data_IF_514101004028
#
_entry.id   IF_514101004028
#
_cell.length_a   1.000
_cell.length_b   1.000
_cell.length_c   1.000
_cell.angle_alpha   90.00
_cell.angle_beta   90.00
_cell.angle_gamma   90.00
#
_symmetry.space_group_name_H-M   'P 1'
#
loop_
_entity.id
_entity.type
_entity.pdbx_description
1 polymer ?
#
# COMPACT_ATOMS: atom_id res chain seq x y z
N UNK A 1 -4.83 6.19 -0.83
CA UNK A 1 -5.20 4.41 -0.46
C UNK A 1 -4.87 4.67 1.69
N UNK A 2 -6.11 4.79 2.70
CA UNK A 2 -5.52 4.79 3.79
C UNK A 2 -5.88 2.96 4.06
N UNK A 3 -4.78 2.38 5.09
CA UNK A 3 -5.20 1.80 5.90
C UNK A 3 -5.22 2.09 7.39
N UNK A 4 -6.02 1.53 8.12
CA UNK A 4 -6.61 1.90 9.33
C UNK A 4 -6.21 0.98 10.34
N UNK A 5 -5.06 0.83 11.41
CA UNK A 5 -5.19 0.09 12.38
C UNK A 5 -5.47 0.49 13.84
N UNK A 6 -6.06 -0.46 13.95
CA UNK A 6 -6.97 -0.30 15.54
C UNK A 6 -6.32 -0.94 16.69
N UNK A 7 -5.43 -0.30 17.24
CA UNK A 7 -4.94 -0.48 18.76
C UNK A 7 -6.28 -1.21 19.58
N UNK A 8 -5.82 -2.79 20.16
CA UNK A 8 -6.75 -2.99 21.22
C UNK A 8 -6.00 -2.17 22.86
N UNK A 9 -6.41 -2.96 23.94
CA UNK A 9 -6.08 -2.14 25.18
C UNK A 9 -4.80 -2.70 25.23
N UNK A 10 -3.52 -1.36 25.41
CA UNK A 10 -2.35 -1.50 26.84
C UNK A 10 -2.06 -2.92 26.98
N UNK A 11 -1.04 -3.59 26.56
CA UNK A 11 -0.38 -4.63 27.33
C UNK A 11 1.71 -4.45 26.99
N UNK A 12 1.80 -5.12 28.19
CA UNK A 12 3.24 -5.59 28.05
C UNK A 12 3.48 -6.72 27.02
N UNK A 13 4.51 -6.33 26.97
CA UNK A 13 5.51 -7.75 25.82
C UNK A 13 6.20 -8.38 26.85
N UNK A 14 6.50 -10.19 26.14
CA UNK A 14 7.42 -11.26 27.34
C UNK A 14 8.69 -10.69 26.26
N UNK A 15 9.16 -9.70 25.72
CA UNK A 15 10.39 -9.75 24.77
C UNK A 15 10.71 -10.89 23.75
N UNK A 16 9.12 -11.32 23.26
CA UNK A 16 8.85 -12.20 22.24
C UNK A 16 8.60 -11.74 21.04
N UNK A 17 7.82 -9.77 21.11
CA UNK A 17 7.14 -9.47 20.01
C UNK A 17 8.56 -10.10 18.76
N UNK A 18 7.84 -9.40 18.12
CA UNK A 18 8.86 -9.36 16.63
C UNK A 18 9.55 -7.97 16.30
N UNK A 19 8.75 -6.85 17.06
CA UNK A 19 9.48 -5.46 16.68
C UNK A 19 9.86 -5.53 18.20
N UNK A 20 10.48 -6.18 18.93
CA UNK A 20 11.29 -5.51 19.83
C UNK A 20 10.63 -4.82 21.11
N UNK A 21 9.51 -4.41 20.87
CA UNK A 21 8.60 -3.40 21.62
C UNK A 21 8.49 -3.83 22.96
N UNK A 22 8.48 -3.04 24.07
CA UNK A 22 8.08 -3.12 25.35
C UNK A 22 6.23 -3.44 25.85
N UNK A 23 5.46 -2.68 24.92
CA UNK A 23 4.49 -3.01 25.12
C UNK A 23 3.99 -2.90 23.85
N UNK A 24 2.50 -2.93 23.49
CA UNK A 24 1.72 -2.75 22.43
C UNK A 24 0.13 -2.01 23.18
N UNK A 25 -0.97 -1.76 21.66
CA UNK A 25 -1.98 -1.51 22.29
C UNK A 25 -1.97 0.27 22.87
N UNK A 26 -3.29 0.61 23.05
CA UNK A 26 -3.60 2.21 23.28
C UNK A 26 -3.75 2.40 24.98
N UNK A 27 -3.33 3.31 25.70
CA UNK A 27 -3.72 3.91 26.42
C UNK A 27 -3.95 5.52 26.56
N UNK A 28 -4.71 5.81 27.23
CA UNK A 28 -5.26 7.52 27.67
C UNK A 28 -3.68 8.42 27.33
N UNK A 29 -4.06 9.38 26.59
CA UNK A 29 -2.67 10.43 26.29
C UNK A 29 -1.56 10.25 25.63
N UNK A 30 -1.39 8.81 25.18
CA UNK A 30 -0.40 8.27 24.20
C UNK A 30 -0.15 9.95 23.05
N UNK A 31 1.05 9.30 23.06
CA UNK A 31 1.95 10.82 22.05
C UNK A 31 1.65 10.44 20.70
N UNK A 32 1.57 11.05 19.57
CA UNK A 32 1.23 10.28 18.21
C UNK A 32 2.52 9.51 17.95
N UNK A 33 4.35 9.45 18.63
CA UNK A 33 4.72 8.99 18.18
C UNK A 33 4.67 7.58 18.93
N UNK A 34 4.34 7.78 20.39
CA UNK A 34 3.59 6.18 20.79
C UNK A 34 3.40 5.64 20.39
N UNK A 35 1.71 5.90 19.88
CA UNK A 35 0.72 5.65 18.68
C UNK A 35 1.34 5.05 17.50
N UNK A 36 2.31 5.74 16.99
CA UNK A 36 2.62 4.95 15.96
C UNK A 36 3.94 4.10 16.11
N UNK A 37 4.33 3.84 17.07
CA UNK A 37 5.44 2.92 17.41
C UNK A 37 4.74 1.40 17.73
N UNK A 38 3.63 2.25 18.18
CA UNK A 38 2.41 0.72 18.93
C UNK A 38 1.59 0.31 17.43
N UNK A 39 1.43 1.43 16.77
CA UNK A 39 0.36 0.63 15.89
C UNK A 39 1.00 0.53 14.50
N UNK A 40 2.33 0.66 14.18
CA UNK A 40 3.07 0.67 12.40
C UNK A 40 3.25 -1.06 12.16
N UNK A 41 3.06 -1.63 13.52
CA UNK A 41 3.43 -3.07 13.76
C UNK A 41 2.52 -4.50 13.78
N UNK A 42 3.28 -5.33 13.45
CA UNK A 42 2.78 -7.09 13.24
C UNK A 42 1.23 -7.29 12.96
N UNK A 43 0.68 -6.40 11.96
CA UNK A 43 -0.63 -7.09 11.72
C UNK A 43 -0.78 -7.92 10.57
N UNK A 44 -1.67 -9.16 10.93
CA UNK A 44 -2.25 -9.81 9.77
C UNK A 44 -3.10 -9.36 8.58
N UNK A 45 -2.30 -9.01 7.33
CA UNK A 45 -2.98 -8.11 6.59
C UNK A 45 -2.41 -8.94 4.93
N UNK A 46 -3.29 -8.42 3.94
CA UNK A 46 -2.94 -8.90 2.69
C UNK A 46 -1.55 -8.04 2.31
N UNK A 47 -0.36 -8.68 1.83
CA UNK A 47 0.78 -7.82 1.55
C UNK A 47 0.57 -6.86 0.34
N UNK A 48 0.06 -7.35 -0.85
CA UNK A 48 -0.23 -7.26 -2.44
C UNK A 48 -0.91 -5.43 -1.96
N UNK A 49 -2.64 -6.08 -1.01
CA UNK A 49 -2.91 -4.72 -0.73
C UNK A 49 -2.92 -3.83 0.51
N UNK A 50 -1.78 -4.31 1.34
CA UNK A 50 -1.13 -3.18 1.93
C UNK A 50 -0.25 -2.32 1.47
N UNK A 51 1.04 -2.63 0.24
CA UNK A 51 1.69 -2.28 -0.29
C UNK A 51 1.19 -0.85 -1.67
N UNK A 52 -0.11 -1.28 -1.91
CA UNK A 52 -0.73 -0.11 -2.48
C UNK A 52 -1.36 1.23 -1.58
N UNK A 53 -1.37 1.27 -0.17
CA UNK A 53 -1.66 1.75 0.57
C UNK A 53 -0.60 3.32 1.09
N UNK A 54 -1.13 4.29 0.80
CA UNK A 54 0.27 5.45 1.09
C UNK A 54 0.26 6.06 2.43
N UNK A 55 -1.01 5.89 2.96
CA UNK A 55 -1.50 6.97 4.53
C UNK A 55 -1.84 5.25 5.53
N UNK A 56 -1.25 5.48 6.84
CA UNK A 56 -1.79 4.73 7.80
C UNK A 56 -2.40 5.35 9.00
N UNK A 57 -3.22 5.12 9.48
CA UNK A 57 -4.31 5.88 10.78
C UNK A 57 -4.01 4.94 11.60
N UNK A 58 -3.59 5.15 12.89
CA UNK A 58 -3.39 4.64 13.92
C UNK A 58 -4.50 4.67 15.17
N UNK A 59 -5.68 4.06 15.35
CA UNK A 59 -6.67 4.40 16.40
C UNK A 59 -6.90 3.97 17.59
N UNK A 60 -7.21 4.10 18.47
CA UNK A 60 -7.48 3.31 19.71
C UNK A 60 -8.31 4.78 20.90
N UNK A 61 -8.89 4.22 21.73
CA UNK A 61 -10.21 4.65 21.98
C UNK A 61 -11.54 5.18 21.26
N UNK A 62 -11.23 4.92 20.08
CA UNK A 62 -12.20 5.04 18.95
C UNK A 62 -11.59 6.80 18.25
N UNK A 63 -10.41 6.95 18.93
CA UNK A 63 -10.08 8.43 17.73
C UNK A 63 -8.87 8.15 17.04
N UNK A 64 -9.10 8.94 15.68
CA UNK A 64 -7.17 8.69 15.21
C UNK A 64 -6.66 9.45 16.21
N UNK A 65 -5.09 8.43 16.66
CA UNK A 65 -4.53 8.91 17.49
C UNK A 65 -2.50 9.33 16.58
N UNK A 66 -2.60 8.35 15.60
CA UNK A 66 -1.47 9.32 14.88
C UNK A 66 -1.69 9.03 13.26
N UNK A 67 -0.99 9.41 12.44
CA UNK A 67 -0.83 9.20 10.84
C UNK A 67 0.61 9.76 10.40
N UNK A 68 0.42 8.37 9.54
CA UNK A 68 1.57 8.40 8.67
C UNK A 68 1.69 7.99 7.02
N UNK A 69 2.84 8.41 6.65
CA UNK A 69 2.88 7.82 5.31
C UNK A 69 3.86 6.37 5.25
N UNK A 70 3.28 5.62 4.14
CA UNK A 70 3.82 4.27 3.84
C UNK A 70 4.91 3.89 3.11
N UNK A 71 5.97 4.17 3.54
CA UNK A 71 7.17 4.23 2.63
C UNK A 71 7.74 3.09 2.00
N UNK A 72 7.22 1.85 3.49
CA UNK A 72 7.67 0.12 3.04
C UNK A 72 6.82 -0.46 3.90
N UNK A 73 7.05 -1.81 3.48
CA UNK A 73 6.11 -2.71 4.19
C UNK A 73 7.06 -3.71 4.32
N UNK A 74 7.21 -4.49 5.54
CA UNK A 74 8.51 -5.17 6.44
C UNK A 74 7.95 -5.94 7.11
N UNK A 75 7.93 -7.65 6.23
CA UNK A 75 7.43 -8.89 6.41
C UNK A 75 8.12 -8.97 7.81
N UNK A 76 7.38 -9.92 8.61
CA UNK A 76 7.83 -10.11 9.97
C UNK A 76 7.02 -11.74 10.45
N UNK A 77 7.40 -12.62 9.67
CA UNK A 77 6.89 -13.99 9.59
C UNK A 77 5.76 -13.91 8.04
N UNK A 78 4.40 -14.46 9.48
CA UNK A 78 3.08 -14.11 8.44
C UNK A 78 2.59 -13.00 8.88
N UNK A 79 3.15 -11.87 9.02
CA UNK A 79 2.31 -10.81 9.64
C UNK A 79 3.53 -9.40 8.89
N UNK A 80 2.83 -8.40 8.50
CA UNK A 80 3.35 -7.13 8.31
C UNK A 80 3.23 -5.96 9.37
N UNK A 81 4.70 -5.11 9.01
CA UNK A 81 4.64 -3.76 9.71
C UNK A 81 4.63 -2.67 8.56
N UNK A 82 4.62 -1.42 8.86
CA UNK A 82 4.52 -0.19 8.14
C UNK A 82 5.87 0.33 8.55
N UNK A 83 6.20 1.40 6.97
CA UNK A 83 7.59 2.17 7.90
C UNK A 83 7.39 3.54 7.24
N UNK A 84 7.56 4.65 7.56
CA UNK A 84 7.58 5.86 7.05
C UNK A 84 7.57 7.17 8.01
N UNK A 85 7.58 7.96 7.69
CA UNK A 85 7.46 9.43 8.57
C UNK A 85 5.66 9.73 9.10
N UNK A 86 5.77 10.36 10.05
CA UNK A 86 4.26 11.00 10.50
C UNK A 86 4.27 12.06 10.14
N UNK A 87 2.84 12.18 9.43
CA UNK A 87 2.57 13.35 8.90
C UNK A 87 1.99 14.56 10.24
N UNK A 88 2.50 15.45 9.54
CA UNK A 88 2.53 17.08 10.62
C UNK A 88 1.34 17.79 10.22
N UNK A 89 0.97 18.62 11.00
CA UNK A 89 0.58 19.98 10.67
C UNK A 89 0.57 20.69 9.36
N UNK A 90 -0.58 20.77 8.28
CA UNK A 90 -0.18 21.19 7.15
C UNK A 90 -0.17 20.50 6.16
N UNK A 91 -0.27 18.82 6.49
CA UNK A 91 -0.55 17.89 5.16
C UNK A 91 -2.36 17.53 5.71
N UNK A 92 -2.80 17.71 4.49
CA UNK A 92 -4.40 17.41 4.52
C UNK A 92 -4.74 16.57 4.85
N UNK A 93 -4.41 15.56 4.47
CA UNK A 93 -5.25 13.60 5.56
C UNK A 93 -4.69 13.94 7.50
N UNK A 94 -3.33 14.65 7.34
CA UNK A 94 -3.15 15.37 9.41
C UNK A 94 -4.53 15.86 9.61
N UNK A 95 -4.55 17.17 8.98
CA UNK A 95 -5.10 18.36 9.53
C UNK A 95 -6.51 17.87 9.65
N UNK A 96 -7.10 16.53 8.48
CA UNK A 96 -8.52 16.21 8.53
C UNK A 96 -9.20 15.02 9.86
N UNK A 97 -7.69 14.42 10.04
CA UNK A 97 -8.43 12.69 10.62
C UNK A 97 -7.84 13.64 12.11
N UNK A 98 -6.37 13.77 12.18
CA UNK A 98 -6.18 13.64 13.73
C UNK A 98 -7.00 14.17 14.58
N UNK A 99 -7.38 13.16 15.57
CA UNK A 99 -7.90 13.32 16.79
C UNK A 99 -9.58 12.78 16.60
N UNK A 100 -9.91 13.16 15.23
CA UNK A 100 -11.18 12.71 14.88
C UNK A 100 -11.90 10.95 15.53
N UNK A 101 -13.17 11.10 15.07
CA UNK A 101 -13.46 9.64 15.11
C UNK A 101 -13.00 8.60 14.77
N UNK A 102 -12.76 7.69 14.65
CA UNK A 102 -12.26 6.36 13.58
C UNK A 102 -12.69 6.55 12.28
N UNK A 103 -12.68 6.26 11.64
CA UNK A 103 -13.30 6.52 10.28
C UNK A 103 -14.10 5.03 10.09
N UNK A 104 -13.20 4.33 10.20
CA UNK A 104 -13.46 2.69 9.99
C UNK A 104 -14.41 2.63 11.31
N UNK A 105 -15.18 3.00 11.93
CA UNK A 105 -15.50 2.27 13.01
C UNK A 105 -17.03 1.46 12.80
N UNK A 106 -17.01 0.26 12.96
CA UNK A 106 -18.13 -0.98 12.39
C UNK A 106 -17.89 -1.63 13.26
N UNK A 107 -18.77 -2.86 13.49
CA UNK A 107 -19.33 -3.83 14.25
C UNK A 107 -17.84 -5.07 13.86
N UNK A 108 -17.29 -4.89 13.43
CA UNK A 108 -16.02 -5.76 12.86
C UNK A 108 -14.93 -5.75 13.94
N UNK A 109 -14.92 -6.98 14.26
CA UNK A 109 -13.02 -7.23 15.32
C UNK A 109 -12.23 -7.35 14.66
N UNK A 110 -12.27 -6.80 12.98
CA UNK A 110 -10.46 -6.89 12.55
C UNK A 110 -10.02 -5.61 12.68
N UNK A 111 -8.83 -5.45 13.41
CA UNK A 111 -8.17 -4.35 13.83
C UNK A 111 -7.18 -3.77 12.06
N UNK A 112 -7.76 -4.57 11.36
CA UNK A 112 -7.06 -3.75 9.95
C UNK A 112 -8.19 -3.80 9.20
N UNK A 113 -8.25 -2.68 8.65
CA UNK A 113 -9.27 -1.60 8.12
C UNK A 113 -8.79 -0.97 7.15
N UNK A 114 -9.44 -0.81 5.68
CA UNK A 114 -8.67 -0.32 4.40
C UNK A 114 -10.05 0.81 4.33
N UNK A 115 -9.92 2.02 4.01
CA UNK A 115 -10.32 3.01 4.04
C UNK A 115 -10.24 3.70 2.65
N UNK A 116 -10.95 4.32 2.16
CA UNK A 116 -11.08 5.90 1.34
C UNK A 116 -10.97 6.77 1.99
N UNK A 117 -9.89 7.78 2.01
CA UNK A 117 -10.21 8.89 2.28
C UNK A 117 -10.41 10.38 1.75
N UNK A 118 -11.11 11.09 1.82
CA UNK A 118 -11.42 12.29 0.34
C UNK A 118 -9.95 13.11 -0.03
N UNK A 119 -9.45 13.16 1.68
CA UNK A 119 -8.09 14.02 1.30
C UNK A 119 -7.13 13.48 0.78
N UNK A 120 -7.18 12.09 0.35
CA UNK A 120 -5.95 11.26 -0.78
C UNK A 120 -5.75 11.50 -1.85
N UNK A 121 -7.15 12.18 -2.38
CA UNK A 121 -7.28 11.92 -3.68
C UNK A 121 -6.54 12.58 -4.57
N UNK A 122 -5.78 13.97 -4.20
CA UNK A 122 -4.67 14.48 -4.85
C UNK A 122 -3.33 13.52 -5.01
N UNK A 123 -3.49 12.83 -3.86
CA UNK A 123 -1.88 11.56 -3.61
C UNK A 123 -2.15 10.59 -4.22
N UNK A 124 -3.82 10.26 -5.29
CA UNK A 124 -3.92 9.31 -6.34
C UNK A 124 -3.64 9.63 -7.47
N UNK A 125 -3.10 10.67 -7.78
CA UNK A 125 -2.88 11.08 -9.12
C UNK A 125 -1.12 10.86 -9.19
N UNK A 126 -1.08 9.60 -10.39
CA UNK A 126 0.63 9.20 -10.55
C UNK A 126 0.57 9.68 -11.91
N UNK A 127 1.71 9.94 -12.53
CA UNK A 127 1.32 9.72 -13.91
C UNK A 127 1.69 8.73 -14.64
N UNK A 128 0.69 8.75 -15.26
CA UNK A 128 0.86 7.56 -16.69
C UNK A 128 1.45 6.28 -17.52
N UNK A 129 1.32 5.39 -16.71
CA UNK A 129 2.75 4.50 -17.41
C UNK A 129 3.27 4.28 -18.43
N UNK A 130 2.16 4.88 -19.85
CA UNK A 130 2.46 4.93 -20.69
C UNK A 130 3.00 6.14 -21.57
N UNK A 131 3.70 6.67 -20.03
CA UNK A 131 5.22 8.26 -20.72
C UNK A 131 4.34 9.39 -21.60
N UNK A 132 2.54 9.81 -21.30
CA UNK A 132 1.91 10.52 -21.89
C UNK A 132 2.20 12.00 -20.81
N UNK A 133 2.85 11.72 -19.98
CA UNK A 133 2.83 13.01 -18.81
C UNK A 133 0.78 13.65 -18.14
N UNK A 134 0.29 12.51 -19.04
CA UNK A 134 -1.31 12.62 -17.91
C UNK A 134 -0.85 12.01 -16.17
N UNK A 135 -1.56 12.64 -15.62
CA UNK A 135 -2.25 12.14 -14.88
C UNK A 135 -3.24 11.22 -14.39
N UNK A 136 -3.14 9.97 -13.88
CA UNK A 136 -4.61 9.31 -13.63
C UNK A 136 -4.06 9.20 -12.37
N UNK A 137 -5.97 8.15 -11.66
CA UNK A 137 -5.51 7.59 -10.45
C UNK A 137 -5.58 5.45 -10.40
N UNK A 138 -5.03 5.70 -11.58
CA UNK A 138 -4.52 4.03 -12.28
C UNK A 138 -3.39 4.01 -12.97
N UNK A 139 -2.89 2.91 -13.41
CA UNK A 139 -1.52 2.74 -13.51
C UNK A 139 -1.48 3.10 -14.94
N UNK A 140 -2.90 3.30 -16.27
CA UNK A 140 -3.01 3.84 -17.68
C UNK A 140 -3.86 5.21 -17.06
N UNK A 141 -4.43 5.99 -17.81
CA UNK A 141 -5.30 6.56 -18.47
C UNK A 141 -5.88 5.26 -19.07
N UNK A 142 -7.28 5.62 -19.20
CA UNK A 142 -8.78 4.80 -20.03
C UNK A 142 -7.89 4.88 -21.39
N UNK A 143 -7.48 3.59 -22.33
CA UNK A 143 -6.71 3.21 -23.45
C UNK A 143 -5.61 3.35 -23.37
N UNK A 144 -4.74 3.48 -22.11
CA UNK A 144 -3.10 3.96 -22.30
C UNK A 144 -2.65 2.74 -22.35
N UNK A 145 -3.14 1.40 -21.57
CA UNK A 145 -2.46 0.35 -21.57
C UNK A 145 -2.03 -0.39 -22.85
N UNK A 146 -2.85 -0.23 -23.38
CA UNK A 146 -2.84 -1.09 -24.80
C UNK A 146 -2.15 0.14 -25.83
N UNK A 147 -2.19 1.14 -26.05
CA UNK A 147 -1.17 2.18 -26.38
C UNK A 147 0.24 1.88 -26.11
N UNK A 148 0.42 1.78 -24.73
CA UNK A 148 1.86 1.27 -24.07
C UNK A 148 2.57 0.43 -25.16
N UNK A 149 1.81 -1.12 -25.23
CA UNK A 149 2.26 -2.03 -25.90
C UNK A 149 2.46 -1.61 -27.05
N UNK A 150 1.70 -0.98 -28.14
CA UNK A 150 1.72 -0.94 -29.32
C UNK A 150 2.58 0.23 -29.62
N UNK A 151 2.87 1.44 -28.69
CA UNK A 151 4.04 1.86 -28.51
C UNK A 151 5.90 1.30 -29.22
N UNK A 152 5.52 0.00 -27.76
CA UNK A 152 6.98 -1.05 -27.84
C UNK A 152 7.14 -2.02 -29.00
N UNK A 153 6.10 -2.11 -29.29
CA UNK A 153 5.78 -3.32 -30.62
C UNK A 153 6.51 -2.15 -31.88
N UNK A 154 6.03 -1.11 -31.89
CA UNK A 154 6.75 -0.13 -32.74
C UNK A 154 7.82 0.15 -32.55
N UNK A 155 8.89 0.31 -31.80
CA UNK A 155 10.11 0.81 -31.37
C UNK A 155 10.90 -0.51 -31.66
N UNK A 156 10.39 -1.36 -30.37
CA UNK A 156 11.67 -2.38 -30.45
C UNK A 156 11.24 -3.70 -31.04
N UNK A 157 10.30 -4.04 -32.06
CA UNK A 157 10.13 -4.75 -32.85
C UNK A 157 9.61 -4.51 -34.44
N UNK A 158 9.88 -2.63 -34.51
CA UNK A 158 9.61 -2.49 -35.77
C UNK A 158 7.89 -2.37 -36.86
N UNK A 159 7.09 -2.57 -35.28
CA UNK A 159 5.53 -2.69 -36.05
C UNK A 159 5.47 -4.27 -35.91
N UNK A 160 6.37 -5.39 -35.57
CA UNK A 160 5.57 -6.43 -35.95
C UNK A 160 5.17 -6.95 -34.71
N UNK A 161 4.13 -7.90 -34.61
CA UNK A 161 3.54 -8.08 -32.97
C UNK A 161 4.23 -9.71 -33.00
N UNK A 162 4.69 -10.45 -33.73
CA UNK A 162 5.30 -11.60 -33.43
C UNK A 162 7.09 -11.41 -33.75
N UNK A 163 7.30 -10.69 -33.84
CA UNK A 163 8.65 -10.41 -33.37
C UNK A 163 9.03 -9.79 -32.10
N UNK A 164 7.58 -9.10 -31.46
CA UNK A 164 7.83 -8.58 -30.14
C UNK A 164 7.46 -9.61 -29.01
N UNK A 165 6.49 -10.55 -29.58
CA UNK A 165 6.28 -12.03 -28.85
C UNK A 165 7.23 -12.76 -28.81
N UNK A 166 8.13 -13.17 -29.47
CA UNK A 166 9.31 -13.83 -29.64
C UNK A 166 10.23 -13.30 -28.87
N UNK A 167 10.83 -12.34 -28.91
CA UNK A 167 11.42 -11.15 -27.90
C UNK A 167 11.13 -11.49 -26.50
N UNK A 168 9.70 -11.30 -26.43
CA UNK A 168 9.59 -11.84 -24.85
C UNK A 168 9.47 -13.06 -24.42
N UNK A 169 9.27 -14.26 -25.14
CA UNK A 169 9.44 -15.69 -24.75
C UNK A 169 10.86 -15.56 -24.53
N UNK A 170 12.14 -15.43 -25.53
CA UNK A 170 13.28 -15.48 -25.73
C UNK A 170 13.74 -15.02 -24.05
N UNK A 171 13.58 -13.99 -23.71
CA UNK A 171 13.77 -12.87 -22.87
C UNK A 171 13.26 -13.67 -21.40
N UNK A 172 12.44 -14.07 -21.88
CA UNK A 172 11.43 -14.69 -20.38
C UNK A 172 12.03 -15.97 -20.03
N UNK A 173 12.73 -17.12 -20.91
CA UNK A 173 13.14 -18.43 -21.36
C UNK A 173 14.80 -17.71 -20.65
N UNK A 174 15.43 -16.89 -20.68
CA UNK A 174 16.71 -16.33 -20.57
C UNK A 174 16.49 -16.34 -19.25
N UNK A 175 15.55 -15.78 -18.45
CA UNK A 175 15.61 -15.21 -17.07
C UNK A 175 14.99 -16.47 -16.10
N UNK A 176 14.64 -18.09 -16.69
CA UNK A 176 13.96 -18.86 -16.05
C UNK A 176 13.08 -18.99 -16.19
N UNK A 177 11.67 -17.69 -16.46
CA UNK A 177 10.45 -18.24 -16.67
C UNK A 177 9.78 -18.93 -17.55
N UNK A 178 9.27 -20.16 -16.99
CA UNK A 178 8.47 -21.18 -17.93
C UNK A 178 7.73 -20.65 -19.05
N UNK A 179 7.72 -20.78 -20.60
CA UNK A 179 7.67 -20.62 -21.32
C UNK A 179 5.70 -20.76 -21.31
N UNK A 180 4.75 -19.96 -22.01
CA UNK A 180 3.29 -20.09 -22.13
C UNK A 180 2.89 -21.19 -23.17
N UNK A 181 2.52 -22.22 -22.81
CA UNK A 181 2.23 -23.63 -23.70
C UNK A 181 1.63 -22.77 -25.20
N UNK A 182 2.45 -23.00 -26.64
CA UNK A 182 1.81 -22.63 -27.74
C UNK A 182 0.32 -23.10 -28.00
N UNK A 183 -0.09 -22.43 -28.30
CA UNK A 183 -1.79 -22.64 -28.80
C UNK A 183 -2.13 -23.53 -29.65
N UNK A 184 -0.97 -24.34 -30.41
CA UNK A 184 -0.78 -24.99 -31.40
C UNK A 184 -2.23 -26.45 -31.34
N UNK A 185 -2.35 -26.28 -30.31
CA UNK A 185 -3.71 -27.77 -29.77
C UNK A 185 -5.06 -27.15 -30.23
N UNK A 186 -5.36 -26.95 -31.12
CA UNK A 186 -6.88 -26.86 -31.28
C UNK A 186 -6.92 -27.31 -32.85
#
# INVERSE_FOLDING_TARGET
MAVRFKLGTYSPTDGAEPMGREWVGWFPRMTEEEAWESGRGTWKANPERLGREKFALITGGGTVLAIGEIDEVVPYDDRYAVQGPLLTKGHPVYDAWIGQPDPAANNSQNPVGYIDLPEEAEFRKRLCACDCGGYSTRDFLPGHDLRAIQDRVRRYAGGSVLTFIKWIDDTAHAAGVPLLPNNDAA
#
